data_IF_138036171440
#
_entry.id   IF_138036171440
#
_cell.length_a   1.000
_cell.length_b   1.000
_cell.length_c   1.000
_cell.angle_alpha   90.00
_cell.angle_beta   90.00
_cell.angle_gamma   90.00
#
_symmetry.space_group_name_H-M   'P 1'
#
loop_
_entity.id
_entity.type
_entity.pdbx_description
1 polymer ?
#
# COMPACT_ATOMS: atom_id res chain seq x y z
N UNK A 1 -27.79 -0.26 -20.06
CA UNK A 1 -27.04 0.65 -18.68
C UNK A 1 -25.87 0.92 -18.60
N UNK A 2 -25.04 2.15 -18.11
CA UNK A 2 -23.29 2.08 -18.05
C UNK A 2 -23.04 1.55 -17.11
N UNK A 3 -21.89 0.33 -17.29
CA UNK A 3 -21.08 -0.24 -16.53
C UNK A 3 -20.80 0.32 -14.77
N UNK A 4 -20.97 1.78 -15.21
CA UNK A 4 -20.61 2.67 -13.50
C UNK A 4 -21.76 2.12 -12.99
N UNK A 5 -23.01 1.67 -13.00
CA UNK A 5 -24.21 1.54 -12.17
C UNK A 5 -24.17 0.47 -12.29
N UNK A 6 -23.76 -0.93 -12.67
CA UNK A 6 -23.43 -2.23 -11.93
C UNK A 6 -22.09 -2.58 -11.06
N UNK A 7 -21.18 -1.65 -11.00
CA UNK A 7 -20.44 -2.10 -9.58
C UNK A 7 -20.82 -1.29 -8.72
N UNK A 8 -22.19 -0.20 -8.95
CA UNK A 8 -22.48 0.57 -7.95
C UNK A 8 -24.17 -0.26 -7.33
N UNK A 9 -24.45 -1.48 -8.03
CA UNK A 9 -25.42 -1.87 -8.16
C UNK A 9 -24.43 -3.25 -6.86
N UNK A 10 -23.32 -4.27 -7.30
CA UNK A 10 -22.79 -4.91 -6.31
C UNK A 10 -22.65 -4.38 -5.53
N UNK A 11 -22.17 -3.80 -4.89
CA UNK A 11 -21.51 -3.01 -3.84
C UNK A 11 -23.07 -2.46 -2.86
N UNK A 12 -24.24 -2.12 -3.89
CA UNK A 12 -25.91 -2.15 -2.81
C UNK A 12 -25.71 -3.47 -2.86
N UNK A 13 -26.06 -4.05 -3.64
CA UNK A 13 -26.48 -6.19 -3.30
C UNK A 13 -25.81 -6.76 -2.16
N UNK A 14 -24.18 -6.05 -1.82
CA UNK A 14 -23.37 -6.63 -0.77
C UNK A 14 -23.58 -5.86 0.39
N UNK A 15 -23.82 -4.38 0.07
CA UNK A 15 -23.80 -3.30 1.94
C UNK A 15 -25.16 -4.04 2.70
N UNK A 16 -26.01 -4.75 1.99
CA UNK A 16 -27.43 -4.91 2.92
C UNK A 16 -27.12 -5.75 4.11
N UNK A 17 -25.61 -6.45 4.48
CA UNK A 17 -25.42 -6.93 5.67
C UNK A 17 -24.13 -6.84 6.13
N UNK A 18 -24.19 -6.02 7.32
CA UNK A 18 -22.99 -5.65 8.27
C UNK A 18 -23.86 -5.44 9.52
N UNK A 19 -22.60 -5.64 10.31
CA UNK A 19 -23.26 -5.73 12.25
C UNK A 19 -21.74 -4.71 12.61
N UNK A 20 -22.35 -4.17 13.78
CA UNK A 20 -21.34 -3.12 13.85
C UNK A 20 -20.10 -3.04 14.85
N UNK A 21 -19.10 -2.76 14.55
CA UNK A 21 -17.83 -2.38 15.54
C UNK A 21 -17.95 -0.97 16.16
N UNK A 22 -17.94 -0.41 17.30
CA UNK A 22 -18.07 0.85 17.94
C UNK A 22 -17.35 1.67 16.83
N UNK A 23 -17.54 2.86 16.06
CA UNK A 23 -16.47 3.82 15.42
C UNK A 23 -15.68 4.50 17.16
N UNK A 24 -14.19 4.25 16.53
CA UNK A 24 -13.39 4.80 17.55
C UNK A 24 -13.95 6.68 17.30
N UNK A 25 -14.08 7.33 17.62
CA UNK A 25 -14.32 8.57 17.45
C UNK A 25 -13.16 9.38 16.68
N UNK A 26 -12.59 9.70 15.32
CA UNK A 26 -12.38 10.29 14.36
C UNK A 26 -11.59 11.15 14.58
N UNK A 27 -10.57 11.52 14.92
CA UNK A 27 -9.71 13.01 15.46
C UNK A 27 -9.98 14.10 14.02
N UNK A 28 -9.58 15.30 14.17
CA UNK A 28 -10.18 16.36 13.43
C UNK A 28 -8.25 16.48 13.15
N UNK A 29 -7.69 16.56 12.02
CA UNK A 29 -6.52 17.01 11.46
C UNK A 29 -6.72 18.16 11.33
N UNK A 30 -5.80 19.16 12.52
CA UNK A 30 -5.41 20.56 12.47
C UNK A 30 -4.07 20.69 12.23
N UNK A 31 -4.06 22.14 11.64
CA UNK A 31 -2.94 22.71 11.11
C UNK A 31 -1.25 22.68 12.46
N UNK A 32 -1.95 22.30 13.68
CA UNK A 32 -1.11 22.35 14.53
C UNK A 32 -0.52 21.23 15.21
N UNK A 33 -1.01 20.14 14.37
CA UNK A 33 -0.46 18.48 14.45
C UNK A 33 0.69 19.19 13.58
N UNK A 34 1.11 19.59 12.55
CA UNK A 34 2.51 19.52 11.74
C UNK A 34 3.28 20.28 12.35
N UNK A 35 2.76 21.16 13.60
CA UNK A 35 3.99 21.95 14.45
C UNK A 35 4.75 21.10 15.40
N UNK A 36 3.97 19.56 15.62
CA UNK A 36 4.61 18.75 16.77
C UNK A 36 5.81 17.63 16.17
N UNK A 37 6.41 17.28 17.04
CA UNK A 37 7.73 16.40 16.86
C UNK A 37 7.04 14.79 16.00
N UNK A 38 5.80 14.51 16.70
CA UNK A 38 5.41 13.58 16.08
C UNK A 38 3.86 13.14 16.38
N UNK A 39 3.35 12.78 15.73
CA UNK A 39 1.60 12.21 16.40
C UNK A 39 1.34 10.87 15.24
N UNK A 40 0.28 10.52 16.10
CA UNK A 40 -0.34 9.24 15.36
C UNK A 40 -1.87 9.23 15.44
N UNK A 41 -2.71 9.38 14.58
CA UNK A 41 -4.16 9.60 14.67
C UNK A 41 -4.98 8.97 13.90
N UNK A 42 -5.82 8.50 14.27
CA UNK A 42 -6.65 8.19 12.94
C UNK A 42 -7.66 9.55 12.85
N UNK A 43 -7.70 9.80 10.97
CA UNK A 43 -8.56 10.93 11.03
C UNK A 43 -9.69 10.96 9.81
N UNK A 44 -10.84 11.42 9.72
CA UNK A 44 -12.38 10.83 9.06
C UNK A 44 -11.64 12.04 7.76
N UNK A 45 -11.57 11.06 6.53
CA UNK A 45 -11.30 11.71 5.62
C UNK A 45 -12.37 12.94 4.82
N UNK A 46 -13.81 12.05 5.32
CA UNK A 46 -14.88 12.87 4.83
C UNK A 46 -14.96 13.78 5.42
N UNK A 47 -14.39 14.35 6.74
CA UNK A 47 -14.77 15.62 6.77
C UNK A 47 -14.20 16.58 6.23
N UNK A 48 -13.00 16.35 5.80
CA UNK A 48 -12.35 17.34 4.37
C UNK A 48 -13.34 17.53 3.10
N UNK A 49 -14.03 16.50 3.06
CA UNK A 49 -14.88 16.29 1.93
C UNK A 49 -16.05 17.22 2.11
N UNK A 50 -16.67 17.19 3.07
CA UNK A 50 -17.63 17.90 3.42
C UNK A 50 -17.49 20.13 3.76
N UNK A 51 -16.42 19.44 4.17
CA UNK A 51 -15.77 21.02 4.37
C UNK A 51 -15.77 21.65 2.74
N UNK A 52 -15.37 21.10 2.32
CA UNK A 52 -14.83 21.22 0.65
C UNK A 52 -16.25 21.44 0.04
N UNK A 53 -17.01 20.62 -0.07
CA UNK A 53 -18.83 20.51 -0.53
C UNK A 53 -19.28 21.92 -0.32
N UNK A 54 -19.21 22.44 0.79
CA UNK A 54 -19.83 23.26 1.99
C UNK A 54 -19.47 24.80 0.81
N UNK A 55 -17.89 24.78 0.88
CA UNK A 55 -17.15 25.76 0.34
C UNK A 55 -17.20 26.18 -1.28
N UNK A 56 -17.81 25.07 -1.72
CA UNK A 56 -18.03 25.24 -3.73
C UNK A 56 -19.15 25.11 -3.54
N UNK A 57 -20.45 25.62 -2.85
CA UNK A 57 -21.57 24.88 -3.17
C UNK A 57 -22.17 23.55 -4.00
N UNK A 58 -21.16 22.33 -3.81
CA UNK A 58 -21.68 21.43 -4.32
C UNK A 58 -22.49 20.74 -3.31
N UNK A 59 -23.36 20.44 -4.21
CA UNK A 59 -24.93 19.55 -3.82
C UNK A 59 -24.02 17.84 -2.71
N UNK A 60 -24.52 18.25 -2.17
CA UNK A 60 -24.19 16.50 -1.05
C UNK A 60 -25.54 15.67 -1.20
N UNK A 61 -24.72 14.29 -1.33
CA UNK A 61 -25.37 12.93 -1.24
C UNK A 61 -26.05 13.01 0.09
N UNK A 62 -27.20 11.60 -0.09
CA UNK A 62 -28.37 11.71 0.74
C UNK A 62 -26.91 10.54 2.13
N UNK A 63 -27.56 10.98 2.93
CA UNK A 63 -27.03 10.84 4.36
C UNK A 63 -25.56 11.05 4.30
N UNK A 64 -25.27 12.22 3.47
CA UNK A 64 -23.62 12.67 3.83
C UNK A 64 -22.79 12.82 5.09
N UNK A 65 -23.39 12.86 6.36
CA UNK A 65 -23.16 12.60 7.46
C UNK A 65 -22.59 11.82 8.20
N UNK A 66 -23.15 10.55 7.09
CA UNK A 66 -22.71 9.03 7.93
C UNK A 66 -21.50 8.48 7.03
N UNK A 67 -20.88 9.11 5.99
CA UNK A 67 -20.06 8.60 5.56
C UNK A 67 -18.48 9.30 6.16
N UNK A 68 -17.55 8.10 6.25
CA UNK A 68 -16.29 7.90 6.96
C UNK A 68 -15.89 7.37 6.00
N UNK A 69 -14.65 8.02 5.80
CA UNK A 69 -13.27 6.88 5.40
C UNK A 69 -12.25 7.07 6.86
N UNK A 70 -11.61 6.35 7.62
CA UNK A 70 -10.83 6.63 8.43
C UNK A 70 -9.34 6.03 8.43
N UNK A 71 -8.87 7.08 8.19
CA UNK A 71 -7.03 7.31 7.80
C UNK A 71 -6.36 7.29 9.08
N UNK A 72 -5.77 6.30 9.42
CA UNK A 72 -4.51 6.03 10.32
C UNK A 72 -3.39 6.99 10.10
N UNK A 73 -3.29 8.22 10.31
CA UNK A 73 -1.91 9.20 9.72
C UNK A 73 -1.11 8.59 11.19
N UNK A 74 0.46 8.70 10.21
CA UNK A 74 1.55 8.78 11.15
C UNK A 74 2.27 10.03 10.89
N UNK A 75 2.83 10.82 11.78
CA UNK A 75 3.82 11.73 10.92
C UNK A 75 5.02 12.29 12.09
N UNK A 76 6.27 12.59 11.32
CA UNK A 76 7.37 12.67 12.53
C UNK A 76 7.88 13.75 11.62
N UNK A 77 8.39 14.68 12.16
CA UNK A 77 8.96 16.08 12.01
C UNK A 77 10.34 16.23 13.36
N UNK A 78 11.66 15.98 12.90
CA UNK A 78 12.54 15.66 13.59
C UNK A 78 13.78 16.17 12.40
N UNK A 79 15.37 16.27 12.69
CA UNK A 79 16.62 16.11 12.42
C UNK A 79 16.26 16.80 10.82
N UNK A 80 15.23 17.21 10.20
CA UNK A 80 15.18 18.24 9.21
C UNK A 80 14.28 17.74 7.81
N UNK A 81 13.71 16.62 8.54
CA UNK A 81 12.61 16.09 7.82
C UNK A 81 11.47 15.80 8.80
N UNK A 82 10.27 16.02 7.43
CA UNK A 82 9.03 15.54 7.84
C UNK A 82 8.17 14.09 7.08
N UNK A 83 8.06 13.27 7.82
CA UNK A 83 7.55 12.32 6.98
C UNK A 83 6.02 12.06 7.59
N UNK A 84 5.12 12.15 6.79
CA UNK A 84 3.78 12.03 6.52
C UNK A 84 3.62 10.63 6.11
N UNK A 85 2.93 9.66 7.16
CA UNK A 85 1.93 8.13 6.82
C UNK A 85 0.82 8.03 6.60
N UNK A 86 0.30 7.81 5.66
CA UNK A 86 -1.68 7.25 5.58
C UNK A 86 -1.93 6.28 5.15
N UNK A 87 -2.28 5.53 6.30
CA UNK A 87 -2.97 4.15 5.75
C UNK A 87 -4.81 4.31 5.95
N UNK A 88 -5.35 3.40 5.19
CA UNK A 88 -6.85 3.41 4.82
C UNK A 88 -7.47 2.28 6.61
N UNK A 89 -8.11 2.58 7.63
CA UNK A 89 -8.41 1.87 8.49
C UNK A 89 -9.68 1.00 7.82
N UNK A 90 -10.67 2.18 7.45
CA UNK A 90 -12.16 1.47 7.23
C UNK A 90 -13.08 3.26 6.46
N UNK A 91 -13.65 2.36 5.18
CA UNK A 91 -14.84 3.06 4.73
C UNK A 91 -16.25 2.97 5.35
N UNK A 92 -17.67 3.72 5.67
CA UNK A 92 -18.72 3.42 5.75
C UNK A 92 -19.37 4.59 4.99
N UNK A 93 -20.70 4.34 5.00
CA UNK A 93 -21.79 5.01 4.24
C UNK A 93 -23.17 5.61 4.71
N UNK A 94 -23.46 4.12 6.05
CA UNK A 94 -24.86 4.69 6.44
C UNK A 94 -24.64 3.59 7.51
N UNK A 95 -23.14 3.71 8.33
CA UNK A 95 -22.50 2.85 9.68
C UNK A 95 -22.88 1.40 9.63
N UNK A 96 -24.17 0.93 8.60
CA UNK A 96 -23.81 -0.78 8.70
C UNK A 96 -23.11 -1.37 7.90
N UNK A 97 -22.15 -1.11 6.39
CA UNK A 97 -21.63 -1.54 6.00
C UNK A 97 -20.30 -0.83 6.36
N UNK A 98 -18.91 -1.40 6.75
CA UNK A 98 -17.89 -1.14 6.76
C UNK A 98 -16.81 -1.81 5.62
N UNK A 99 -16.15 -1.35 5.08
CA UNK A 99 -15.01 -1.20 3.73
C UNK A 99 -13.95 -1.39 4.07
N UNK A 100 -12.96 -2.31 3.94
CA UNK A 100 -11.65 -2.11 4.64
C UNK A 100 -10.92 -2.26 3.25
N UNK A 101 -9.83 -1.67 2.61
CA UNK A 101 -9.05 -1.50 1.67
C UNK A 101 -8.07 -1.52 1.56
N UNK A 102 -6.85 -2.11 1.75
CA UNK A 102 -5.34 -1.35 1.60
C UNK A 102 -5.03 -0.51 1.11
N UNK A 103 -4.78 0.80 1.55
CA UNK A 103 -4.21 2.13 0.71
C UNK A 103 -3.30 2.44 2.18
N UNK A 104 -2.24 2.60 1.56
CA UNK A 104 -0.48 3.10 2.21
C UNK A 104 0.40 3.61 1.54
N UNK A 105 0.35 5.11 2.10
CA UNK A 105 0.84 5.93 1.44
C UNK A 105 1.94 6.84 2.44
N UNK A 106 3.10 6.94 1.94
CA UNK A 106 3.81 8.16 3.20
C UNK A 106 4.18 9.33 1.85
N UNK A 107 4.65 10.19 2.54
CA UNK A 107 5.09 11.64 1.97
C UNK A 107 6.54 12.08 2.80
N UNK A 108 7.30 12.04 2.23
CA UNK A 108 8.38 12.74 2.82
C UNK A 108 9.01 14.34 2.30
N UNK A 109 9.08 15.34 3.10
CA UNK A 109 9.15 16.71 3.21
C UNK A 109 10.88 16.56 3.89
N UNK A 110 11.90 17.09 3.01
CA UNK A 110 13.40 17.39 3.85
C UNK A 110 13.92 18.48 2.65
N UNK A 111 15.16 18.44 3.38
CA UNK A 111 16.45 19.58 2.31
C UNK A 111 17.09 18.33 1.79
N UNK A 112 17.73 18.85 0.76
CA UNK A 112 18.28 17.72 -0.30
C UNK A 112 20.00 18.27 1.16
N UNK A 113 20.91 17.38 0.76
CA UNK A 113 22.18 17.27 1.67
C UNK A 113 23.49 18.06 0.59
N UNK A 114 23.41 18.16 -0.90
CA UNK A 114 24.23 19.19 -1.17
C UNK A 114 24.12 20.58 -1.56
N UNK A 115 22.52 21.21 -1.54
CA UNK A 115 22.25 22.62 -1.95
C UNK A 115 21.11 22.60 -1.43
N UNK A 116 20.84 22.15 0.21
CA UNK A 116 20.06 22.42 0.34
C UNK A 116 18.40 22.77 -0.35
N UNK A 117 17.97 22.37 -0.68
CA UNK A 117 16.55 22.57 -1.47
C UNK A 117 15.79 21.53 -1.08
N UNK A 118 14.43 21.64 -1.05
CA UNK A 118 13.43 21.15 -0.90
C UNK A 118 12.94 20.49 -1.71
N UNK A 119 12.43 19.30 -1.52
CA UNK A 119 12.00 17.88 -2.23
C UNK A 119 11.17 17.19 -1.37
N UNK A 120 9.88 17.04 -2.25
CA UNK A 120 8.79 16.51 -1.89
C UNK A 120 9.01 14.64 -2.62
N UNK A 121 8.55 13.84 -1.55
CA UNK A 121 9.03 12.44 -2.26
C UNK A 121 7.61 11.65 -1.98
N UNK A 122 6.84 10.88 -2.70
CA UNK A 122 5.41 10.44 -2.29
C UNK A 122 5.73 8.92 -2.86
N UNK A 123 5.79 8.08 -2.27
CA UNK A 123 5.52 6.47 -2.60
C UNK A 123 4.42 5.65 -2.16
N UNK A 124 3.47 5.03 -2.85
CA UNK A 124 2.11 4.08 -2.71
C UNK A 124 2.24 2.70 -2.87
N UNK A 125 1.84 2.09 -2.12
CA UNK A 125 1.35 1.06 -2.73
C UNK A 125 -0.53 1.27 -3.50
N UNK A 126 -0.06 0.09 -4.57
CA UNK A 126 -1.55 0.38 -5.69
C UNK A 126 -2.31 -1.19 -5.32
N UNK A 127 -1.57 -2.29 -5.62
CA UNK A 127 -2.00 -3.75 -5.59
C UNK A 127 -1.20 -4.77 -4.92
N UNK A 128 -1.84 -5.80 -5.20
CA UNK A 128 -1.53 -6.96 -5.41
C UNK A 128 -1.64 -7.72 -6.53
N UNK A 129 -1.21 -8.18 -7.78
CA UNK A 129 -1.09 -8.71 -8.99
C UNK A 129 -0.82 -10.12 -8.74
N UNK A 130 -1.56 -11.29 -9.37
CA UNK A 130 -0.94 -12.37 -10.13
C UNK A 130 -0.99 -12.43 -11.59
N UNK A 131 -0.04 -13.13 -11.55
CA UNK A 131 0.32 -13.45 -12.72
C UNK A 131 0.82 -15.03 -13.56
N UNK A 132 0.39 -15.57 -14.37
CA UNK A 132 1.11 -16.39 -14.83
C UNK A 132 1.76 -16.07 -16.22
N UNK A 133 3.32 -16.70 -16.24
CA UNK A 133 3.67 -16.95 -17.58
C UNK A 133 3.38 -17.66 -18.89
N UNK A 134 3.09 -17.22 -19.75
CA UNK A 134 3.30 -17.24 -21.06
C UNK A 134 4.83 -17.83 -22.01
N UNK A 135 4.27 -18.75 -22.57
CA UNK A 135 5.29 -19.08 -23.93
C UNK A 135 6.14 -17.55 -24.36
N UNK A 136 5.06 -16.75 -24.26
CA UNK A 136 5.43 -15.19 -25.03
C UNK A 136 6.30 -14.37 -24.21
N UNK A 137 6.05 -14.52 -22.13
CA UNK A 137 6.79 -13.67 -21.50
C UNK A 137 7.68 -13.21 -21.91
N UNK A 138 8.06 -11.68 -21.85
CA UNK A 138 9.13 -10.78 -22.01
C UNK A 138 10.16 -10.77 -20.93
N UNK A 139 9.03 -10.80 -19.28
CA UNK A 139 10.40 -10.69 -18.36
C UNK A 139 9.79 -11.71 -17.69
N UNK A 140 10.73 -12.60 -17.44
CA UNK A 140 10.72 -14.00 -16.78
C UNK A 140 10.45 -13.51 -14.84
N UNK A 141 9.66 -14.03 -14.71
CA UNK A 141 9.75 -14.32 -12.89
C UNK A 141 8.89 -12.63 -12.69
N UNK A 142 8.06 -12.18 -13.61
CA UNK A 142 7.72 -10.53 -13.46
C UNK A 142 6.57 -10.39 -14.56
N UNK A 143 5.23 -9.74 -13.81
CA UNK A 143 4.43 -9.77 -14.95
C UNK A 143 4.38 -8.84 -15.74
N UNK A 144 3.95 -9.19 -17.08
CA UNK A 144 3.95 -8.25 -18.15
C UNK A 144 3.16 -8.48 -19.24
N UNK A 145 3.00 -7.83 -20.05
CA UNK A 145 1.86 -7.44 -21.50
C UNK A 145 1.34 -8.71 -22.63
N UNK A 146 2.73 -10.07 -21.98
CA UNK A 146 2.16 -11.07 -22.34
C UNK A 146 1.44 -11.70 -21.69
N UNK A 147 1.53 -11.60 -20.80
CA UNK A 147 1.27 -12.83 -19.38
C UNK A 147 -0.18 -12.54 -19.61
N UNK A 148 -1.02 -13.62 -18.59
CA UNK A 148 -2.36 -13.58 -17.82
C UNK A 148 -2.27 -13.00 -16.49
N UNK A 149 -3.20 -11.53 -16.90
CA UNK A 149 -2.84 -10.78 -15.07
C UNK A 149 -3.90 -10.83 -14.38
N UNK A 150 -4.37 -10.87 -13.07
CA UNK A 150 -5.13 -10.63 -11.83
C UNK A 150 -4.87 -9.32 -11.12
N UNK A 151 -5.60 -8.40 -11.01
CA UNK A 151 -5.54 -7.60 -10.25
C UNK A 151 -6.36 -7.73 -9.11
N UNK A 152 -5.51 -7.36 -7.68
CA UNK A 152 -6.49 -7.68 -6.64
C UNK A 152 -6.86 -6.13 -6.11
N UNK A 153 -8.17 -6.37 -5.77
CA UNK A 153 -8.77 -5.28 -5.26
C UNK A 153 -9.19 -6.16 -3.91
N UNK A 154 -8.62 -5.44 -2.95
CA UNK A 154 -9.08 -6.27 -1.44
C UNK A 154 -10.35 -5.04 -0.79
N UNK A 155 -11.62 -5.48 -0.99
CA UNK A 155 -12.61 -5.49 0.03
C UNK A 155 -13.18 -6.28 0.79
N UNK A 156 -12.45 -5.95 2.29
CA UNK A 156 -12.05 -5.79 3.78
C UNK A 156 -14.26 -5.68 4.10
N UNK A 157 -15.38 -6.52 3.23
CA UNK A 157 -16.48 -6.89 3.90
C UNK A 157 -16.83 -7.55 5.04
N UNK A 158 -17.86 -7.61 5.50
CA UNK A 158 -18.14 -8.08 6.58
C UNK A 158 -19.13 -9.19 6.80
N UNK A 159 -19.00 -10.48 6.30
CA UNK A 159 -19.77 -11.44 5.63
C UNK A 159 -19.89 -12.62 6.39
N UNK A 160 -19.67 -12.51 7.24
CA UNK A 160 -20.27 -13.69 8.68
C UNK A 160 -21.65 -13.92 8.24
N UNK A 161 -22.75 -13.51 8.41
CA UNK A 161 -24.44 -13.98 8.24
C UNK A 161 -24.41 -14.60 7.22
N UNK A 162 -23.16 -14.63 6.20
CA UNK A 162 -23.30 -16.02 5.23
C UNK A 162 -23.33 -17.07 5.16
N UNK A 163 -23.22 -17.41 6.85
CA UNK A 163 -23.17 -18.49 7.69
C UNK A 163 -21.91 -19.80 7.34
N UNK A 164 -21.75 -20.13 7.99
CA UNK A 164 -20.90 -21.69 8.36
C UNK A 164 -20.20 -22.37 7.15
N UNK A 165 -21.19 -22.16 6.13
CA UNK A 165 -20.31 -22.52 4.93
C UNK A 165 -20.11 -21.51 3.68
N UNK A 166 -20.02 -20.84 3.69
CA UNK A 166 -18.41 -19.65 3.64
C UNK A 166 -17.65 -19.02 5.03
N UNK A 167 -16.47 -18.76 4.18
CA UNK A 167 -15.40 -18.55 5.20
C UNK A 167 -16.24 -16.77 5.32
N UNK A 168 -15.88 -16.78 6.84
CA UNK A 168 -16.32 -15.59 7.47
C UNK A 168 -15.22 -14.39 6.98
N UNK A 169 -15.74 -13.81 5.90
CA UNK A 169 -15.29 -12.45 5.23
C UNK A 169 -15.27 -10.95 6.17
N UNK A 170 -14.67 -11.21 7.16
CA UNK A 170 -14.94 -10.24 8.19
C UNK A 170 -13.53 -9.68 8.28
N UNK A 171 -12.90 -8.66 7.41
CA UNK A 171 -11.68 -7.80 6.97
C UNK A 171 -11.45 -6.86 8.27
N UNK A 172 -10.57 -7.35 9.28
CA UNK A 172 -10.05 -6.29 10.32
C UNK A 172 -9.02 -5.65 9.94
N UNK A 173 -8.77 -4.36 10.58
CA UNK A 173 -7.61 -3.24 10.66
C UNK A 173 -7.09 -2.97 12.07
N UNK A 174 -5.77 -3.49 12.13
CA UNK A 174 -5.04 -3.31 13.30
C UNK A 174 -4.12 -1.88 12.96
N UNK A 175 -4.29 -0.68 13.76
CA UNK A 175 -2.76 -0.29 13.34
C UNK A 175 -1.49 -0.40 14.51
N UNK A 176 -0.34 -0.60 13.96
CA UNK A 176 0.83 -0.44 14.68
C UNK A 176 1.59 0.85 15.11
N UNK A 177 1.05 1.31 16.36
CA UNK A 177 1.77 1.84 17.29
C UNK A 177 3.42 2.96 16.70
N UNK A 178 2.76 4.14 16.45
CA UNK A 178 4.36 4.79 16.42
C UNK A 178 4.92 4.80 17.82
N UNK A 179 6.31 4.28 16.91
CA UNK A 179 7.06 4.49 18.39
C UNK A 179 8.38 4.85 18.10
N UNK A 180 9.74 5.19 19.40
CA UNK A 180 11.04 5.72 18.77
C UNK A 180 11.95 5.03 19.51
N UNK A 181 12.91 5.62 18.99
CA UNK A 181 14.17 5.12 19.87
C UNK A 181 14.29 6.33 21.29
N UNK A 182 15.49 6.45 21.77
CA UNK A 182 15.25 7.32 22.62
C UNK A 182 16.17 8.46 22.48
N UNK A 183 16.65 8.40 21.54
CA UNK A 183 17.73 9.27 20.71
C UNK A 183 16.66 9.65 19.55
N UNK A 184 15.75 9.57 19.18
CA UNK A 184 14.52 10.13 18.30
C UNK A 184 15.41 9.85 16.99
N UNK A 185 16.42 9.11 16.61
CA UNK A 185 16.95 8.49 15.23
C UNK A 185 16.28 7.20 14.37
N UNK A 186 15.57 6.15 14.99
CA UNK A 186 14.60 5.32 14.88
C UNK A 186 13.16 5.14 15.29
N UNK A 187 11.96 5.22 14.09
CA UNK A 187 10.91 5.45 14.64
C UNK A 187 10.11 4.28 14.02
N UNK A 188 9.27 3.33 14.34
CA UNK A 188 8.60 1.87 13.89
C UNK A 188 7.31 2.47 13.98
N UNK A 189 6.80 2.25 12.68
CA UNK A 189 4.79 2.19 13.08
C UNK A 189 4.17 1.69 11.47
N UNK A 190 3.28 1.34 10.98
CA UNK A 190 2.32 0.47 10.39
C UNK A 190 0.91 0.55 10.51
N UNK A 191 0.15 -1.03 9.41
CA UNK A 191 -0.69 -1.31 9.88
C UNK A 191 -0.78 -2.90 9.42
N UNK A 192 -1.88 -3.36 9.70
CA UNK A 192 -1.94 -4.72 9.49
C UNK A 192 -3.75 -4.97 9.51
N UNK A 193 -3.79 -5.36 7.72
CA UNK A 193 -5.33 -5.67 7.67
C UNK A 193 -5.49 -7.49 7.71
N UNK A 194 -6.20 -8.05 8.91
CA UNK A 194 -6.53 -9.70 9.34
C UNK A 194 -7.63 -10.40 8.92
N UNK A 195 -7.65 -11.09 7.67
CA UNK A 195 -8.83 -11.70 7.10
C UNK A 195 -9.20 -11.42 6.29
N UNK A 196 -7.99 -10.73 5.51
CA UNK A 196 -8.57 -10.12 4.42
C UNK A 196 -9.21 -10.33 2.95
N UNK A 197 -10.28 -9.82 2.94
CA UNK A 197 -10.73 -10.50 1.45
C UNK A 197 -10.61 -9.78 0.68
N UNK A 198 -10.37 -10.60 -0.82
CA UNK A 198 -10.17 -9.79 -1.83
C UNK A 198 -10.90 -10.69 -3.52
N UNK A 199 -11.15 -9.29 -4.14
CA UNK A 199 -11.19 -9.96 -5.25
C UNK A 199 -10.74 -9.35 -6.30
N UNK A 200 -10.90 -10.55 -7.71
CA UNK A 200 -9.61 -10.77 -8.67
C UNK A 200 -10.14 -10.22 -10.10
N UNK A 201 -9.72 -9.52 -10.86
CA UNK A 201 -10.12 -8.92 -12.06
C UNK A 201 -9.18 -9.58 -12.84
N UNK A 202 -9.51 -10.04 -14.07
CA UNK A 202 -8.22 -10.65 -15.49
C UNK A 202 -7.84 -8.53 -15.48
N UNK A 203 -7.05 -8.49 -16.23
CA UNK A 203 -6.23 -6.89 -16.41
C UNK A 203 -4.87 -7.38 -17.39
N UNK A 204 -5.14 -6.10 -18.04
CA UNK A 204 -4.18 -5.91 -19.33
C UNK A 204 -2.84 -4.46 -18.93
N UNK A 205 -1.96 -4.81 -18.67
CA UNK A 205 -0.94 -3.74 -18.77
C UNK A 205 -0.55 -3.00 -19.99
N UNK A 206 -0.67 -3.24 -20.49
CA UNK A 206 -0.10 -3.01 -22.54
C UNK A 206 -0.34 -1.69 -22.70
N UNK A 207 0.29 -0.71 -22.74
CA UNK A 207 0.47 0.86 -22.44
C UNK A 207 0.02 1.61 -23.71
N UNK A 208 -0.58 0.75 -24.89
CA UNK A 208 -1.63 0.96 -26.10
C UNK A 208 -3.03 0.49 -25.80
N UNK A 209 -3.12 -0.14 -25.39
CA UNK A 209 -4.80 -1.31 -24.83
C UNK A 209 -5.05 -1.13 -23.17
N UNK A 210 -4.49 -0.44 -22.20
CA UNK A 210 -4.68 -0.63 -21.03
C UNK A 210 -6.34 -0.84 -20.43
N UNK A 211 -6.61 -2.14 -19.84
CA UNK A 211 -7.94 -2.33 -19.90
C UNK A 211 -7.90 -3.18 -18.55
N UNK A 212 -9.22 -3.65 -18.03
CA UNK A 212 -10.02 -5.04 -16.78
C UNK A 212 -10.98 -5.36 -17.87
N UNK A 213 -11.16 -6.36 -17.51
CA UNK A 213 -12.66 -7.09 -17.53
C UNK A 213 -13.52 -6.22 -16.88
N UNK A 214 -14.30 -5.43 -17.14
CA UNK A 214 -15.23 -4.83 -16.39
C UNK A 214 -16.56 -5.80 -16.19
N UNK A 215 -16.52 -6.54 -16.35
CA UNK A 215 -17.40 -7.70 -16.25
C UNK A 215 -17.26 -8.04 -14.46
N UNK A 216 -17.81 -9.25 -13.84
CA UNK A 216 -17.85 -9.63 -12.91
C UNK A 216 -16.35 -10.65 -12.55
N UNK A 217 -15.83 -10.09 -10.83
CA UNK A 217 -14.55 -11.12 -10.59
C UNK A 217 -14.66 -12.35 -10.78
N UNK A 218 -13.73 -12.80 -11.29
CA UNK A 218 -12.84 -14.30 -11.35
C UNK A 218 -12.80 -14.97 -10.63
N UNK A 219 -12.07 -14.43 -9.42
CA UNK A 219 -12.07 -14.90 -8.30
C UNK A 219 -12.13 -13.99 -6.82
N UNK A 220 -12.24 -14.62 -5.27
CA UNK A 220 -12.73 -14.22 -4.40
C UNK A 220 -12.00 -14.87 -3.61
N UNK A 221 -10.63 -13.95 -2.49
CA UNK A 221 -9.83 -14.88 -2.04
C UNK A 221 -9.70 -14.06 -0.54
N UNK A 222 -9.29 -15.03 0.67
CA UNK A 222 -9.31 -14.69 1.82
C UNK A 222 -7.64 -14.60 2.34
N UNK A 223 -6.91 -14.19 2.68
CA UNK A 223 -5.84 -13.97 3.18
C UNK A 223 -5.67 -14.12 4.77
N UNK A 224 -4.65 -14.46 5.34
CA UNK A 224 -4.62 -14.73 6.81
C UNK A 224 -4.09 -13.05 7.36
N UNK A 225 -2.99 -12.36 6.39
CA UNK A 225 -3.19 -10.73 7.08
C UNK A 225 -2.26 -10.53 5.20
N UNK A 226 -2.80 -8.89 5.47
CA UNK A 226 -1.44 -7.97 4.78
C UNK A 226 -1.20 -7.06 5.19
N UNK A 227 0.13 -7.22 6.09
CA UNK A 227 0.96 -5.68 6.89
C UNK A 227 2.12 -5.21 5.93
N UNK A 228 1.96 -4.44 6.72
CA UNK A 228 2.67 -3.08 6.31
C UNK A 228 3.61 -2.15 7.10
N UNK A 229 4.78 -2.80 7.64
CA UNK A 229 5.76 -1.99 8.49
C UNK A 229 6.92 -1.30 8.14
N UNK A 230 6.97 -0.11 8.63
CA UNK A 230 7.98 1.09 8.61
C UNK A 230 9.12 1.46 9.69
N UNK A 231 10.21 1.36 9.03
CA UNK A 231 10.93 1.86 9.60
C UNK A 231 11.88 2.70 9.48
N UNK A 232 11.90 4.12 9.91
CA UNK A 232 12.66 5.08 9.31
C UNK A 232 13.75 5.37 10.10
N UNK A 233 15.35 4.95 9.72
CA UNK A 233 16.29 5.66 10.87
C UNK A 233 16.71 6.35 10.44
N UNK A 234 17.29 7.49 10.88
CA UNK A 234 18.11 8.78 10.49
C UNK A 234 19.65 9.21 10.80
N UNK A 235 20.45 9.21 10.05
CA UNK A 235 21.72 8.99 10.26
C UNK A 235 22.44 10.51 10.09
N UNK A 236 22.25 11.59 10.87
CA UNK A 236 22.55 12.73 10.80
C UNK A 236 23.90 13.22 10.34
N UNK A 237 25.15 11.72 10.62
CA UNK A 237 26.00 12.47 10.28
C UNK A 237 26.60 11.71 8.79
N UNK A 238 25.88 11.20 8.38
CA UNK A 238 25.98 10.71 6.90
C UNK A 238 25.02 11.22 5.69
N UNK A 239 24.28 12.15 6.84
CA UNK A 239 23.33 13.53 5.76
C UNK A 239 22.16 12.23 5.24
N UNK A 240 21.57 11.34 5.91
CA UNK A 240 20.71 10.27 5.19
C UNK A 240 19.93 9.89 6.31
N UNK A 241 17.85 9.27 5.30
CA UNK A 241 17.23 9.25 6.48
C UNK A 241 17.04 7.98 5.50
N UNK A 242 16.72 6.79 6.00
CA UNK A 242 16.37 5.76 5.63
C UNK A 242 15.21 4.78 5.74
N UNK A 243 13.96 4.82 5.28
CA UNK A 243 13.03 3.89 5.09
C UNK A 243 13.13 2.65 4.93
N UNK A 244 12.35 1.70 5.74
CA UNK A 244 12.75 0.55 5.48
C UNK A 244 11.05 0.11 5.17
N UNK A 245 10.71 -0.30 4.45
CA UNK A 245 9.41 -1.23 4.14
C UNK A 245 9.55 -2.32 4.64
N UNK A 246 8.10 -3.04 5.12
CA UNK A 246 8.30 -4.73 5.26
C UNK A 246 7.35 -4.89 4.78
N UNK A 247 6.63 -5.56 3.68
CA UNK A 247 5.46 -6.00 3.20
C UNK A 247 4.85 -7.60 3.93
N UNK A 248 4.28 -8.02 4.37
CA UNK A 248 4.02 -9.39 4.80
C UNK A 248 2.36 -9.82 3.80
N UNK A 249 2.23 -11.08 3.04
CA UNK A 249 1.37 -11.32 2.06
C UNK A 249 1.21 -12.36 3.33
N UNK A 250 -0.12 -12.43 3.78
CA UNK A 250 -0.48 -13.63 4.55
C UNK A 250 -0.79 -15.17 3.48
N UNK A 251 -0.78 -16.00 4.33
CA UNK A 251 -1.38 -17.44 3.48
C UNK A 251 -2.63 -16.90 2.80
N UNK A 252 -2.97 -18.00 2.10
CA UNK A 252 -4.40 -17.83 1.23
C UNK A 252 -5.48 -18.82 2.11
N UNK A 253 -6.02 -18.89 2.83
CA UNK A 253 -7.22 -19.67 3.06
C UNK A 253 -8.25 -20.52 2.57
N UNK A 254 -8.69 -19.49 2.02
CA UNK A 254 -10.05 -19.21 1.07
C UNK A 254 -9.93 -18.84 -0.76
N UNK A 255 -10.09 -19.57 -1.52
CA UNK A 255 -10.25 -19.33 -2.55
C UNK A 255 -11.28 -19.80 -3.57
N UNK A 256 -12.55 -18.64 -4.31
CA UNK A 256 -13.35 -19.04 -4.63
C UNK A 256 -12.63 -18.98 -6.32
N UNK A 257 -13.53 -19.58 -7.32
CA UNK A 257 -12.88 -19.48 -9.02
C UNK A 257 -14.07 -19.64 -9.53
N UNK A 258 -14.19 -18.82 -10.49
CA UNK A 258 -15.47 -18.45 -11.55
C UNK A 258 -16.41 -17.55 -11.54
N UNK A 259 -17.72 -17.98 -12.03
CA UNK A 259 -18.42 -15.51 -12.09
C UNK A 259 -19.05 -15.75 -10.84
N UNK A 260 -18.36 -14.95 -9.61
CA UNK A 260 -18.61 -14.02 -8.63
C UNK A 260 -19.62 -13.15 -9.03
N UNK A 261 -21.19 -13.33 -8.15
CA UNK A 261 -21.26 -13.94 -6.51
C UNK A 261 -22.26 -15.43 -7.28
N UNK A 262 -22.15 -15.73 -7.88
CA UNK A 262 -23.12 -17.17 -8.27
C UNK A 262 -22.49 -18.21 -7.64
N UNK A 263 -23.11 -19.04 -6.54
CA UNK A 263 -22.11 -19.63 -5.99
C UNK A 263 -22.47 -21.19 -6.78
N UNK A 264 -23.13 -21.58 -7.57
CA UNK A 264 -23.49 -22.32 -8.48
C UNK A 264 -22.98 -22.68 -9.81
N UNK A 265 -21.69 -21.70 -10.03
CA UNK A 265 -21.07 -21.42 -11.00
C UNK A 265 -19.18 -20.63 -10.32
N UNK A 266 -19.56 -20.98 -9.30
CA UNK A 266 -17.88 -21.05 -8.48
C UNK A 266 -17.40 -22.97 -8.26
N UNK A 267 -16.37 -22.82 -7.85
CA UNK A 267 -15.38 -23.98 -6.79
C UNK A 267 -14.84 -23.60 -6.32
N UNK A 268 -14.86 -23.64 -5.07
CA UNK A 268 -14.25 -23.26 -3.82
C UNK A 268 -13.15 -24.52 -3.46
N UNK A 269 -11.61 -23.76 -3.02
CA UNK A 269 -10.43 -24.46 -2.34
C UNK A 269 -10.18 -23.88 -1.21
N UNK A 270 -9.33 -24.88 -0.29
CA UNK A 270 -9.19 -23.79 0.68
C UNK A 270 -8.18 -25.37 1.17
N UNK A 271 -7.24 -25.51 2.67
CA UNK A 271 -6.01 -26.29 2.78
C UNK A 271 -6.17 -27.60 2.57
N UNK A 272 -7.63 -28.34 2.54
CA UNK A 272 -8.34 -28.93 3.02
C UNK A 272 -8.70 -30.08 1.62
N UNK A 273 -9.06 -29.66 0.83
CA UNK A 273 -9.49 -29.82 -0.95
C UNK A 273 -10.11 -28.71 -1.50
N UNK A 274 -10.56 -29.32 -2.29
CA UNK A 274 -11.48 -28.32 -3.37
C UNK A 274 -12.86 -29.26 -3.35
N UNK A 275 -13.69 -28.19 -3.61
CA UNK A 275 -15.12 -28.35 -3.55
C UNK A 275 -15.94 -27.40 -4.66
N UNK A 276 -17.08 -28.14 -4.50
CA UNK A 276 -17.91 -27.97 -5.65
C UNK A 276 -19.39 -26.95 -4.71
N UNK A 277 -20.40 -26.91 -5.27
CA UNK A 277 -21.85 -26.60 -5.03
C UNK A 277 -21.76 -25.84 -3.36
N UNK A 278 -21.62 -24.63 -2.75
CA UNK A 278 -21.58 -23.86 -1.90
C UNK A 278 -20.52 -24.50 -0.89
N UNK A 279 -19.79 -24.44 -1.59
CA UNK A 279 -18.14 -25.58 -0.55
C UNK A 279 -19.10 -26.80 -0.47
N UNK A 280 -19.42 -27.32 0.15
CA UNK A 280 -20.19 -28.57 0.63
C UNK A 280 -20.01 -29.90 0.14
N UNK A 281 -19.79 -29.94 -1.03
CA UNK A 281 -19.28 -30.78 -2.04
C UNK A 281 -17.48 -30.91 -2.02
N UNK A 282 -16.90 -31.78 -1.53
CA UNK A 282 -16.03 -31.97 -1.75
C UNK A 282 -15.40 -32.64 -3.16
N UNK A 283 -14.47 -32.18 -3.92
CA UNK A 283 -15.24 -32.94 -5.67
C UNK A 283 -13.89 -33.74 -5.29
N UNK A 284 -12.43 -33.01 -5.12
CA UNK A 284 -11.25 -33.98 -4.85
C UNK A 284 -10.56 -33.98 -4.01
N UNK A 285 -9.05 -33.99 -3.63
CA UNK A 285 -8.08 -33.54 -2.43
C UNK A 285 -7.61 -32.05 -2.74
N UNK A 286 -6.97 -31.75 -4.00
CA UNK A 286 -6.30 -30.67 -4.53
C UNK A 286 -7.08 -29.45 -3.63
N UNK A 287 -5.61 -28.90 -3.13
CA UNK A 287 -5.86 -27.71 -2.32
C UNK A 287 -5.76 -26.49 -2.85
N UNK A 288 -6.05 -25.74 -2.26
CA UNK A 288 -5.79 -23.87 -2.59
C UNK A 288 -4.14 -23.37 -2.83
N UNK A 289 -3.40 -24.29 -2.24
CA UNK A 289 -1.86 -24.68 -3.12
C UNK A 289 -1.87 -25.39 -4.06
N UNK A 290 -2.51 -26.25 -4.73
CA UNK A 290 -2.34 -27.51 -5.58
C UNK A 290 -2.84 -26.31 -6.88
N UNK A 291 -3.41 -25.84 -6.79
CA UNK A 291 -4.52 -24.73 -7.76
C UNK A 291 -3.76 -23.63 -7.93
N UNK A 292 -3.22 -23.02 -7.16
CA UNK A 292 -2.25 -21.74 -7.36
C UNK A 292 -0.87 -22.35 -7.74
N UNK A 293 -0.40 -23.80 -7.62
CA UNK A 293 0.74 -23.84 -8.21
C UNK A 293 0.55 -24.41 -9.68
N UNK A 294 -0.71 -25.50 -10.12
CA UNK A 294 -1.20 -26.00 -10.84
C UNK A 294 -1.13 -24.96 -11.95
N UNK A 295 -1.90 -23.92 -11.78
CA UNK A 295 -2.02 -23.07 -12.65
C UNK A 295 -0.95 -22.13 -12.21
N UNK A 296 0.32 -22.28 -12.38
CA UNK A 296 1.20 -21.28 -12.23
C UNK A 296 1.33 -19.57 -11.58
N UNK A 297 0.44 -19.79 -10.48
CA UNK A 297 0.07 -18.21 -10.68
C UNK A 297 1.18 -18.09 -9.58
N UNK A 298 1.73 -16.74 -9.88
CA UNK A 298 2.85 -15.84 -9.52
C UNK A 298 2.15 -14.38 -8.42
N UNK A 299 3.00 -14.16 -7.57
CA UNK A 299 2.42 -12.75 -7.20
C UNK A 299 3.33 -11.83 -7.45
N UNK A 300 2.93 -10.67 -6.86
CA UNK A 300 3.85 -9.49 -7.14
C UNK A 300 3.27 -8.38 -6.58
N UNK A 301 4.02 -7.32 -5.74
CA UNK A 301 3.70 -5.78 -5.12
C UNK A 301 3.38 -4.77 -6.16
N UNK A 302 2.48 -4.02 -6.47
CA UNK A 302 2.57 -3.10 -7.19
C UNK A 302 2.90 -1.79 -6.79
N UNK A 303 3.83 -0.89 -7.00
CA UNK A 303 3.79 0.51 -5.96
C UNK A 303 4.48 1.62 -7.25
N UNK A 304 3.98 2.45 -6.58
CA UNK A 304 4.37 3.89 -7.32
C UNK A 304 5.52 4.73 -6.51
N UNK A 305 6.45 5.52 -7.44
CA UNK A 305 7.23 6.76 -6.43
C UNK A 305 7.00 8.16 -7.52
N UNK A 306 6.70 9.23 -6.89
CA UNK A 306 6.71 10.45 -7.56
C UNK A 306 7.73 11.52 -6.15
N UNK A 307 8.19 11.87 -7.21
CA UNK A 307 9.38 13.20 -6.36
C UNK A 307 9.30 14.18 -7.17
N UNK A 308 9.16 15.91 -5.89
CA UNK A 308 8.84 16.69 -6.59
C UNK A 308 10.19 17.85 -5.69
N UNK A 309 10.33 18.66 -6.64
CA UNK A 309 10.77 20.13 -6.29
C UNK A 309 10.38 21.32 -6.95
N UNK A 310 10.90 22.49 -6.19
CA UNK A 310 10.45 23.38 -6.36
C UNK A 310 11.02 24.22 -7.95
N UNK A 311 12.09 24.60 -7.59
CA UNK A 311 12.68 25.28 -8.68
C UNK A 311 13.48 24.20 -9.89
N UNK A 312 13.12 22.46 -9.56
CA UNK A 312 14.37 21.87 -10.79
C UNK A 312 13.20 20.76 -11.15
N UNK A 313 13.21 20.06 -12.12
CA UNK A 313 13.01 19.02 -12.71
C UNK A 313 13.50 18.05 -11.79
N UNK A 314 12.94 16.22 -11.64
CA UNK A 314 13.62 15.34 -11.14
C UNK A 314 13.49 13.98 -12.65
N UNK A 315 14.35 13.46 -12.41
CA UNK A 315 14.95 12.14 -13.10
C UNK A 315 14.93 10.67 -12.54
N UNK A 316 14.61 9.76 -12.93
CA UNK A 316 15.36 8.89 -12.33
C UNK A 316 16.29 7.78 -13.10
N UNK A 317 16.96 7.01 -12.54
CA UNK A 317 17.89 6.00 -13.60
C UNK A 317 18.60 4.60 -12.48
N UNK A 318 18.94 3.88 -13.30
CA UNK A 318 19.75 2.95 -12.54
C UNK A 318 20.72 3.35 -12.28
N UNK A 319 21.90 2.59 -11.65
CA UNK A 319 23.26 2.93 -11.38
C UNK A 319 24.39 2.81 -12.46
N UNK A 320 23.73 2.13 -13.51
CA UNK A 320 24.15 2.49 -14.84
C UNK A 320 23.92 3.46 -15.52
N UNK A 321 23.35 4.69 -15.37
CA UNK A 321 22.80 5.55 -15.90
C UNK A 321 21.30 5.16 -16.76
N UNK A 322 20.92 4.14 -16.94
CA UNK A 322 19.91 3.56 -17.55
C UNK A 322 18.54 4.59 -17.21
N UNK A 323 17.77 5.30 -17.36
CA UNK A 323 16.48 6.05 -17.29
C UNK A 323 15.33 4.65 -17.06
N UNK A 324 14.83 4.99 -15.90
CA UNK A 324 14.27 3.80 -15.49
C UNK A 324 12.50 4.87 -15.79
N UNK A 325 12.16 5.91 -16.20
CA UNK A 325 10.87 6.11 -16.16
C UNK A 325 10.20 6.01 -17.38
N UNK A 326 8.88 5.32 -17.21
CA UNK A 326 8.27 4.73 -18.42
C UNK A 326 8.91 4.14 -19.19
N UNK A 327 9.50 3.39 -18.51
CA UNK A 327 10.56 2.01 -19.40
C UNK A 327 9.86 0.64 -18.11
N UNK A 328 10.91 -0.36 -18.72
CA UNK A 328 10.72 -1.56 -18.43
C UNK A 328 12.25 -2.09 -18.03
N UNK A 329 12.57 -2.04 -16.77
CA UNK A 329 13.97 -2.12 -16.68
C UNK A 329 14.34 -3.03 -15.61
N UNK A 330 15.24 -4.27 -15.61
CA UNK A 330 15.30 -4.42 -14.63
C UNK A 330 16.30 -4.20 -13.30
N UNK A 331 15.46 -4.44 -12.29
CA UNK A 331 16.38 -3.81 -11.04
C UNK A 331 16.50 -4.27 -9.99
N UNK A 332 16.57 -5.62 -9.91
CA UNK A 332 16.37 -7.04 -8.92
C UNK A 332 17.66 -6.84 -8.05
N UNK A 333 19.11 -6.39 -8.61
CA UNK A 333 20.09 -6.38 -8.54
C UNK A 333 20.92 -5.34 -8.22
N UNK A 334 20.37 -4.11 -8.10
CA UNK A 334 20.46 -2.50 -8.51
C UNK A 334 19.30 -1.56 -7.40
N UNK A 335 20.06 -0.41 -7.74
CA UNK A 335 18.80 0.72 -7.02
C UNK A 335 18.45 1.32 -8.10
N UNK A 336 17.24 2.40 -7.62
CA UNK A 336 16.73 3.38 -8.92
C UNK A 336 17.44 4.65 -8.18
N UNK A 337 17.87 5.22 -8.59
CA UNK A 337 18.89 6.94 -7.99
C UNK A 337 17.67 7.74 -8.80
N UNK A 338 17.32 8.49 -7.89
CA UNK A 338 16.45 9.84 -8.30
C UNK A 338 17.61 10.64 -8.37
N UNK A 339 17.75 12.11 -9.53
CA UNK A 339 18.14 12.60 -9.44
C UNK A 339 17.74 14.42 -9.26
N UNK A 340 17.83 15.38 -9.10
CA UNK A 340 17.94 16.78 -9.65
C UNK A 340 18.33 16.91 -11.05
N UNK A 341 17.64 17.94 -12.14
CA UNK A 341 17.65 18.04 -13.09
C UNK A 341 20.09 18.67 -13.49
N UNK A 342 19.92 18.79 -12.42
CA UNK A 342 21.25 19.66 -12.43
C UNK A 342 22.63 18.50 -11.69
N UNK A 343 22.35 17.42 -11.40
CA UNK A 343 22.74 15.69 -10.93
C UNK A 343 22.82 15.63 -10.01
N UNK A 344 22.33 16.55 -8.52
CA UNK A 344 22.35 16.41 -7.35
C UNK A 344 21.18 15.34 -6.67
N UNK A 345 21.76 14.34 -6.45
CA UNK A 345 21.24 13.16 -6.03
C UNK A 345 20.37 13.20 -4.77
N UNK A 346 19.31 12.67 -4.89
CA UNK A 346 18.29 13.28 -4.11
C UNK A 346 17.35 11.86 -3.58
N UNK A 347 17.48 10.98 -3.81
CA UNK A 347 16.74 9.96 -3.27
C UNK A 347 17.21 8.57 -4.15
N UNK A 348 17.02 7.67 -3.30
CA UNK A 348 17.46 6.27 -4.06
C UNK A 348 16.23 4.82 -3.17
N UNK A 349 16.10 4.13 -4.24
CA UNK A 349 15.38 2.61 -4.11
C UNK A 349 16.19 1.48 -4.23
N UNK A 350 16.50 1.05 -3.19
CA UNK A 350 17.58 -0.01 -3.21
C UNK A 350 16.90 -1.36 -3.34
N UNK A 351 16.80 -2.16 -3.91
CA UNK A 351 15.96 -3.52 -4.27
C UNK A 351 17.32 -4.64 -3.72
N UNK A 352 18.11 -4.23 -4.18
CA UNK A 352 19.63 -5.11 -3.81
C UNK A 352 19.96 -5.66 -2.65
N UNK A 353 19.42 -4.81 -2.43
CA UNK A 353 20.12 -5.18 -0.64
C UNK A 353 18.91 -6.07 0.26
N UNK A 354 18.01 -6.76 -0.44
CA UNK A 354 16.98 -7.48 -0.08
C UNK A 354 16.26 -8.38 -1.44
N UNK A 355 17.62 -9.37 -2.23
CA UNK A 355 16.91 -10.02 -3.30
C UNK A 355 16.19 -11.55 -3.38
N UNK A 356 15.72 -11.52 -1.63
CA UNK A 356 15.27 -13.16 -1.52
C UNK A 356 14.58 -12.16 -0.48
N UNK A 357 12.88 -13.32 -0.59
CA UNK A 357 11.91 -12.89 0.45
C UNK A 357 11.73 -14.35 1.13
N UNK A 358 11.12 -14.02 2.40
CA UNK A 358 11.05 -15.40 3.58
C UNK A 358 9.70 -16.09 2.55
N UNK A 359 9.04 -17.05 2.19
CA UNK A 359 8.02 -18.01 2.55
C UNK A 359 8.29 -18.97 3.30
N UNK A 360 7.07 -19.07 3.78
CA UNK A 360 7.05 -20.16 4.76
C UNK A 360 5.52 -21.20 4.92
N UNK A 361 6.12 -22.26 4.51
CA UNK A 361 5.21 -23.25 4.02
C UNK A 361 4.76 -23.78 5.28
N UNK A 362 3.57 -23.18 5.56
CA UNK A 362 2.65 -24.01 6.76
C UNK A 362 1.51 -24.20 6.14
N UNK A 363 0.77 -25.56 6.00
CA UNK A 363 -0.31 -26.03 5.44
C UNK A 363 -1.73 -26.21 6.10
N UNK A 364 -1.45 -26.35 7.42
CA UNK A 364 -2.53 -27.03 8.43
C UNK A 364 -2.85 -26.51 9.66
N UNK A 365 -2.08 -25.54 10.68
CA UNK A 365 -2.64 -25.05 11.51
C UNK A 365 -2.56 -23.28 11.35
N UNK A 366 -4.05 -22.54 11.69
CA UNK A 366 -3.62 -21.23 11.94
C UNK A 366 -3.21 -20.62 12.98
N UNK A 367 -3.00 -21.40 14.01
CA UNK A 367 -2.15 -21.08 15.31
C UNK A 367 -0.80 -21.41 15.21
N UNK A 368 -0.13 -21.62 14.09
CA UNK A 368 1.06 -21.70 14.01
C UNK A 368 1.75 -20.20 13.75
N UNK A 369 1.73 -19.76 14.70
CA UNK A 369 2.22 -18.30 15.27
C UNK A 369 4.26 -18.15 15.16
N UNK A 370 4.25 -19.51 15.25
CA UNK A 370 5.83 -19.95 15.65
C UNK A 370 6.75 -20.00 14.87
N UNK A 371 7.24 -19.57 14.06
CA UNK A 371 9.00 -19.41 13.89
C UNK A 371 9.27 -20.97 13.92
N UNK A 372 9.20 -21.98 13.51
CA UNK A 372 9.67 -23.57 13.08
C UNK A 372 10.46 -23.23 11.69
N UNK A 373 11.53 -22.74 12.56
CA UNK A 373 12.91 -22.53 11.71
C UNK A 373 12.78 -23.40 10.26
N UNK A 374 12.37 -24.74 10.51
CA UNK A 374 12.25 -25.74 9.32
C UNK A 374 11.31 -25.40 8.41
N UNK A 375 10.26 -24.85 8.67
CA UNK A 375 9.53 -24.27 7.25
C UNK A 375 9.47 -23.12 6.42
N UNK A 376 10.52 -22.17 7.24
CA UNK A 376 11.09 -21.17 6.28
C UNK A 376 12.18 -21.49 4.68
N UNK A 377 11.53 -20.74 3.80
CA UNK A 377 12.52 -20.88 2.53
C UNK A 377 12.91 -19.57 2.24
N UNK A 378 14.21 -19.33 1.48
CA UNK A 378 14.57 -18.04 1.36
C UNK A 378 14.53 -18.28 -0.26
N UNK A 379 13.91 -17.30 -0.73
CA UNK A 379 13.69 -17.51 -2.29
C UNK A 379 13.91 -16.16 -2.90
N UNK A 380 14.26 -16.26 -4.24
CA UNK A 380 14.80 -14.72 -5.32
C UNK A 380 13.71 -14.27 -5.04
N UNK A 381 13.61 -12.90 -5.21
CA UNK A 381 12.50 -12.01 -5.46
C UNK A 381 12.98 -11.35 -6.75
N UNK A 382 11.83 -10.81 -8.08
CA UNK A 382 12.43 -9.99 -8.62
C UNK A 382 12.20 -8.95 -9.29
N UNK A 383 12.38 -7.70 -9.32
CA UNK A 383 12.50 -6.47 -9.38
C UNK A 383 12.10 -5.44 -10.49
N UNK A 384 11.26 -4.81 -11.06
CA UNK A 384 11.48 -3.88 -12.41
C UNK A 384 10.98 -2.73 -11.94
N UNK A 385 10.84 -2.13 -13.13
CA UNK A 385 10.10 -0.76 -13.46
C UNK A 385 9.18 -1.36 -14.80
N UNK A 386 8.14 -0.40 -14.65
CA UNK A 386 6.67 -0.71 -15.81
C UNK A 386 6.65 0.16 -16.02
N UNK A 387 6.21 0.30 -17.46
CA UNK A 387 5.56 1.44 -18.19
C UNK A 387 4.61 2.30 -17.59
N UNK A 388 4.24 3.46 -17.11
CA UNK A 388 3.14 4.13 -16.87
C UNK A 388 1.76 3.95 -17.32
N UNK A 389 1.73 4.17 -18.63
CA UNK A 389 0.59 4.08 -19.17
C UNK A 389 -0.29 2.98 -18.84
N UNK A 390 0.46 1.39 -18.96
CA UNK A 390 0.06 0.40 -18.67
C UNK A 390 -0.94 0.08 -17.47
N UNK A 391 -0.90 0.76 -15.96
CA UNK A 391 -1.26 0.77 -15.22
C UNK A 391 -2.31 2.23 -15.06
N UNK A 392 -1.69 3.64 -15.87
CA UNK A 392 -2.78 4.56 -15.17
C UNK A 392 -4.09 4.58 -16.52
N UNK A 393 -3.70 4.01 -17.45
CA UNK A 393 -4.75 3.45 -18.61
C UNK A 393 -6.01 3.22 -17.71
N UNK A 394 -5.56 1.71 -16.70
CA UNK A 394 -6.64 1.01 -15.69
C UNK A 394 -7.30 2.15 -15.07
N UNK A 395 -7.90 3.33 -15.03
CA UNK A 395 -8.36 4.39 -14.57
C UNK A 395 -9.48 3.83 -13.83
N UNK A 396 -10.52 2.48 -14.15
CA UNK A 396 -11.72 2.61 -14.14
C UNK A 396 -11.61 1.43 -13.05
N UNK A 397 -10.29 0.77 -13.27
CA UNK A 397 -9.35 -0.54 -11.81
C UNK A 397 -9.38 0.27 -10.86
N UNK A 398 -8.62 1.66 -10.70
CA UNK A 398 -7.83 2.52 -9.95
C UNK A 398 -8.74 3.31 -9.37
N UNK A 399 -10.21 3.52 -9.64
CA UNK A 399 -10.68 4.90 -9.35
C UNK A 399 -10.96 5.32 -7.99
N UNK A 400 -11.32 4.02 -7.08
CA UNK A 400 -11.36 4.70 -5.75
C UNK A 400 -9.88 4.68 -4.83
N UNK A 401 -8.83 3.91 -5.31
CA UNK A 401 -7.63 4.47 -4.53
C UNK A 401 -7.14 5.48 -5.25
N UNK A 402 -7.65 5.98 -6.01
CA UNK A 402 -6.86 7.28 -6.63
C UNK A 402 -8.13 8.36 -6.26
N UNK A 403 -9.15 8.15 -5.91
CA UNK A 403 -10.37 9.25 -5.41
C UNK A 403 -9.51 9.45 -3.80
N UNK A 404 -9.16 8.37 -3.02
CA UNK A 404 -8.83 8.66 -1.81
C UNK A 404 -7.76 9.45 -1.49
N UNK A 405 -6.71 8.75 -2.62
CA UNK A 405 -5.14 10.03 -2.61
C UNK A 405 -5.26 11.10 -2.81
N UNK A 406 -6.13 11.78 -3.59
CA UNK A 406 -6.56 12.99 -3.47
C UNK A 406 -6.35 13.90 -2.50
N UNK A 407 -6.82 13.57 -1.05
CA UNK A 407 -6.54 14.57 0.04
C UNK A 407 -4.95 14.24 0.53
N UNK A 408 -4.17 13.84 -0.44
CA UNK A 408 -2.39 13.57 0.14
C UNK A 408 -2.25 14.40 0.13
N UNK A 409 -1.76 15.25 -0.92
CA UNK A 409 -1.41 16.70 -1.24
C UNK A 409 -1.98 17.51 -0.77
N UNK A 410 -3.29 17.52 -0.11
CA UNK A 410 -3.95 18.79 0.85
C UNK A 410 -2.78 19.01 2.30
N UNK A 411 -2.40 17.98 2.62
CA UNK A 411 -1.38 17.84 3.63
C UNK A 411 0.02 18.56 3.20
N UNK A 412 0.38 18.43 2.22
CA UNK A 412 1.49 19.21 2.19
C UNK A 412 1.61 20.98 2.09
N UNK A 413 0.28 21.62 2.74
CA UNK A 413 -0.02 22.74 2.29
C UNK A 413 0.34 23.02 4.23
N UNK A 414 0.89 21.70 5.33
CA UNK A 414 1.41 21.95 6.07
C UNK A 414 2.17 21.72 6.39
N UNK A 415 3.16 20.65 5.35
CA UNK A 415 4.60 20.13 5.19
C UNK A 415 5.12 21.48 4.76
N UNK A 416 5.04 21.94 4.37
CA UNK A 416 5.41 23.00 3.06
C UNK A 416 4.91 23.94 1.97
N UNK A 417 4.47 24.77 2.18
CA UNK A 417 3.22 25.63 1.76
C UNK A 417 3.55 25.50 0.21
N UNK A 418 5.10 25.79 -0.05
CA UNK A 418 5.37 26.70 -1.24
C UNK A 418 5.69 25.56 -2.43
N UNK A 419 5.53 24.22 -1.87
CA UNK A 419 5.17 22.67 -3.03
C UNK A 419 3.85 22.40 -3.16
N UNK A 420 2.63 23.04 -2.37
CA UNK A 420 1.41 22.22 -2.44
C UNK A 420 0.79 22.21 -3.91
N UNK A 421 0.90 23.43 -4.39
CA UNK A 421 0.36 22.89 -5.97
C UNK A 421 1.05 22.16 -7.16
N UNK A 422 2.35 22.63 -6.84
CA UNK A 422 3.11 20.89 -7.93
C UNK A 422 2.53 19.89 -7.05
N UNK A 423 3.00 19.42 -5.81
CA UNK A 423 2.33 18.09 -5.20
C UNK A 423 1.05 17.71 -5.76
N UNK A 424 -0.16 19.23 -5.47
CA UNK A 424 -1.69 18.67 -5.73
C UNK A 424 -1.76 18.02 -7.17
N UNK A 425 -0.64 18.22 -8.40
CA UNK A 425 -0.51 18.28 -9.49
C UNK A 425 0.26 16.92 -10.07
N UNK A 426 0.87 16.23 -9.29
CA UNK A 426 1.62 15.31 -9.32
C UNK A 426 1.18 14.10 -8.14
N UNK A 427 1.58 14.23 -6.82
CA UNK A 427 1.98 12.94 -5.58
C UNK A 427 0.69 12.09 -5.55
N UNK A 428 -0.55 12.71 -6.13
CA UNK A 428 -1.65 11.39 -6.02
C UNK A 428 -1.75 11.04 -7.74
N UNK A 429 -1.54 11.50 -8.62
CA UNK A 429 -1.21 11.34 -9.99
C UNK A 429 -0.47 10.51 -10.63
N UNK A 430 -0.73 8.93 -11.03
CA UNK A 430 -0.43 8.27 -10.97
C UNK A 430 0.00 8.31 -12.95
N UNK A 431 0.15 8.91 -13.43
CA UNK A 431 0.40 9.69 -15.16
C UNK A 431 1.98 10.54 -14.86
N UNK A 432 1.73 10.94 -13.91
CA UNK A 432 3.20 11.95 -13.14
C UNK A 432 4.06 11.43 -12.60
N UNK A 433 3.98 10.15 -12.17
CA UNK A 433 5.19 9.07 -11.37
C UNK A 433 6.11 9.27 -12.24
N UNK A 434 7.43 9.40 -11.17
CA UNK A 434 9.03 8.98 -11.70
C UNK A 434 8.85 7.51 -12.52
N UNK A 435 8.35 6.78 -11.64
CA UNK A 435 8.70 5.63 -11.94
C UNK A 435 7.51 4.60 -11.34
N UNK A 436 7.33 3.29 -12.24
CA UNK A 436 5.86 2.22 -11.46
C UNK A 436 7.50 1.52 -11.37
N UNK A 437 7.12 0.32 -9.98
CA UNK A 437 7.72 -0.76 -9.71
C UNK A 437 6.97 -1.63 -9.33
N UNK A 438 7.74 -3.02 -9.76
CA UNK A 438 6.66 -4.38 -9.24
C UNK A 438 7.83 -5.06 -9.05
N UNK A 439 8.11 -5.76 -7.45
CA UNK A 439 8.25 -6.66 -6.76
C UNK A 439 7.39 -7.89 -6.71
N UNK A 440 8.02 -9.25 -7.48
CA UNK A 440 7.50 -10.35 -7.80
C UNK A 440 8.07 -11.14 -6.82
N UNK A 441 7.62 -12.48 -7.08
CA UNK A 441 7.34 -14.04 -5.83
C UNK A 441 7.49 -15.27 -6.55
N UNK A 442 7.76 -15.22 -7.46
CA UNK A 442 8.14 -16.48 -8.36
C UNK A 442 7.86 -17.40 -7.90
N UNK A 443 8.27 -18.40 -7.05
CA UNK A 443 7.84 -19.08 -5.85
C UNK A 443 6.32 -19.45 -5.15
N UNK A 444 6.12 -18.08 -5.34
CA UNK A 444 4.52 -17.96 -4.51
C UNK A 444 3.67 -18.87 -4.65
N UNK A 445 3.18 -19.68 -3.51
CA UNK A 445 2.34 -20.39 -3.89
C UNK A 445 0.56 -20.73 -3.00
N UNK A 446 0.62 -19.56 -2.57
CA UNK A 446 -0.39 -19.36 -1.19
C UNK A 446 0.21 -19.27 0.10
N UNK A 447 1.40 -19.08 0.36
CA UNK A 447 1.61 -18.85 1.48
C UNK A 447 2.63 -17.38 1.91
N UNK A 448 2.40 -17.71 2.69
CA UNK A 448 3.25 -16.52 3.41
C UNK A 448 4.50 -16.02 2.80
N UNK A 449 4.21 -14.99 2.61
CA UNK A 449 5.56 -14.02 1.85
C UNK A 449 6.20 -12.90 3.22
N UNK A 450 7.34 -12.67 3.48
CA UNK A 450 7.62 -11.69 3.72
C UNK A 450 8.72 -10.75 3.14
N UNK A 451 8.95 -9.52 2.59
CA UNK A 451 9.88 -8.96 1.87
C UNK A 451 9.88 -7.03 1.84
N UNK A 452 11.01 -6.67 1.72
CA UNK A 452 11.46 -5.38 2.13
C UNK A 452 12.03 -4.92 1.27
N UNK A 453 11.61 -3.49 0.32
CA UNK A 453 12.24 -2.58 0.17
C UNK A 453 12.96 -1.54 0.88
N UNK A 454 14.83 -0.94 0.77
CA UNK A 454 14.91 -0.09 1.12
C UNK A 454 14.96 1.18 0.65
N UNK A 455 14.29 2.45 0.92
CA UNK A 455 14.57 3.68 0.53
C UNK A 455 15.07 4.63 1.24
N UNK A 456 16.21 5.41 0.45
CA UNK A 456 17.49 6.10 1.18
C UNK A 456 16.87 7.85 0.58
N UNK A 457 16.51 8.19 1.59
CA UNK A 457 16.62 10.18 1.42
C UNK A 457 17.96 10.75 1.40
N UNK A 458 18.54 11.38 0.69
CA UNK A 458 20.06 12.36 1.57
C UNK A 458 19.41 13.62 1.66
N UNK A 459 19.87 13.93 2.79
CA UNK A 459 18.87 15.11 3.86
C UNK A 459 20.24 16.03 4.24
N UNK A 460 19.77 17.28 4.13
CA UNK A 460 20.86 18.08 5.01
C UNK A 460 19.69 17.99 6.26
N UNK A 461 20.76 17.70 7.40
CA UNK A 461 20.32 17.14 8.66
C UNK A 461 20.86 18.86 9.38
N UNK A 462 19.52 19.32 10.58
CA UNK A 462 20.08 20.34 11.36
C UNK A 462 21.01 19.80 12.64
N UNK A 463 21.79 20.83 12.90
CA UNK A 463 22.39 20.53 14.32
C UNK A 463 21.45 19.78 15.36
N UNK A 464 21.75 18.85 15.63
CA UNK A 464 20.84 18.37 17.23
C UNK A 464 20.88 19.57 17.88
N UNK A 465 19.82 20.01 18.64
CA UNK A 465 20.15 21.20 19.76
C UNK A 465 21.01 20.14 20.95
N UNK A 466 21.81 20.20 21.38
CA UNK A 466 22.46 19.72 22.07
C UNK A 466 21.42 20.57 23.58
N UNK A 467 20.75 19.71 24.38
CA UNK A 467 20.63 20.00 25.58
C UNK A 467 20.83 21.05 26.49
N UNK A 468 20.49 21.97 26.79
CA UNK A 468 21.70 22.78 27.68
C UNK A 468 21.87 21.73 28.92
N UNK A 469 23.28 21.72 29.37
CA UNK A 469 23.31 20.89 30.47
C UNK A 469 23.03 21.32 31.79
N UNK A 470 21.90 20.21 31.88
CA UNK A 470 21.31 20.96 33.15
C UNK A 470 22.03 21.97 34.69
N UNK A 471 22.10 22.94 34.67
CA UNK A 471 22.74 24.12 35.01
C UNK A 471 22.77 23.66 36.39
N UNK A 472 23.85 22.93 37.47
CA UNK A 472 24.18 22.79 38.33
C UNK A 472 24.06 24.06 39.09
N UNK A 473 23.00 25.13 39.71
CA UNK A 473 22.59 26.23 40.30
C UNK A 473 21.49 26.05 41.27
N UNK A 474 21.96 25.82 42.53
CA UNK A 474 21.10 26.06 44.10
C UNK A 474 22.18 25.66 44.63
N UNK A 475 22.73 26.53 45.20
CA UNK A 475 23.07 26.91 46.58
C UNK A 475 24.63 27.87 46.92
N UNK A 476 23.50 29.13 46.67
CA UNK A 476 24.76 30.23 47.38
C UNK A 476 23.60 31.62 47.38
N UNK A 477 22.68 31.79 48.38
CA UNK A 477 22.98 33.21 49.28
C UNK A 477 21.28 32.74 50.22
N UNK A 478 21.77 33.10 51.64
CA UNK A 478 20.90 33.58 52.28
C UNK A 478 20.45 32.34 53.79
N UNK A 479 21.52 32.82 54.82
CA UNK A 479 21.49 32.18 55.94
C UNK A 479 22.63 32.50 57.10
#
# INVERSE_FOLDING_TARGET
>A
MKAKNILGILFIGIMMIGLMTPLAEADTLDRTDFEQESFAKTVDFYDYVRAYTTLHGIPEPENFDKWHANMYMTYVNTSGIKLLYAGLEEITTDESAYLRIPMQSFIMHYKTNQNNRDVILASTFLMLMAFNETATSLYPDSPDRNDVLYASFSLGFDLSDLGETLPVLNSETETIPLTHSEDKLEWEWGMRYTNLTALWWRTWINPNNPRFDNSWPVALTVYDELAFTYKLTIDPDAGTATLQENHVIGRMRHMFVGVIPFPLLCTYYNSTGHYGTFGKIKLDDNTIYDFVQDNNLKMSIINFQTSVMADHETYSQTQSGQSVTDAETEVTDTSIETYADDGEKIFNADFGTKKTYKLYNYTADPTETASNIYNRIERNSTARTTKIGGFTGNGGLFAYHIGLMKFLPAVVVHMYPALAVKAASTIANMSRANYFYTISYPEYSGYRVEHDPTLTAYIATEPIATPEPSGLFDNATGG
#
